data_IF_197888576897
#
_entry.id   IF_197888576897
#
_cell.length_a   1.000
_cell.length_b   1.000
_cell.length_c   1.000
_cell.angle_alpha   90.00
_cell.angle_beta   90.00
_cell.angle_gamma   90.00
#
_symmetry.space_group_name_H-M   'P 1'
#
loop_
_entity.id
_entity.type
_entity.pdbx_description
1 polymer ?
#
# COMPACT_ATOMS: atom_id res chain seq x y z
N UNK A 1 -58.30 -18.64 25.11
CA UNK A 1 -56.87 -19.81 25.78
C UNK A 1 -55.82 -19.73 24.29
N UNK A 2 -55.97 -19.54 23.12
CA UNK A 2 -54.66 -19.36 22.16
C UNK A 2 -54.52 -18.10 21.93
N UNK A 3 -55.28 -16.68 22.14
CA UNK A 3 -54.74 -15.71 22.32
C UNK A 3 -53.93 -15.03 23.15
N UNK A 4 -54.20 -15.29 24.64
CA UNK A 4 -53.48 -15.27 26.22
C UNK A 4 -52.07 -15.89 25.90
N UNK A 5 -52.10 -17.07 25.57
CA UNK A 5 -50.58 -17.91 24.77
C UNK A 5 -49.82 -16.75 24.05
N UNK A 6 -49.94 -16.43 22.90
CA UNK A 6 -49.55 -15.40 21.87
C UNK A 6 -49.14 -13.99 22.72
N UNK A 7 -49.87 -13.28 23.51
CA UNK A 7 -49.78 -12.30 24.04
C UNK A 7 -48.26 -12.53 25.18
N UNK A 8 -48.64 -13.28 25.90
CA UNK A 8 -47.41 -13.98 26.79
C UNK A 8 -46.28 -14.47 25.93
N UNK A 9 -46.39 -15.03 25.00
CA UNK A 9 -44.86 -15.67 23.99
C UNK A 9 -44.40 -14.40 23.76
N UNK A 10 -45.02 -13.38 23.39
CA UNK A 10 -44.66 -12.15 22.48
C UNK A 10 -44.37 -10.81 23.53
N UNK A 11 -44.44 -10.77 24.70
CA UNK A 11 -44.45 -10.63 26.19
C UNK A 11 -42.83 -11.20 26.19
N UNK A 12 -42.98 -12.24 26.43
CA UNK A 12 -41.81 -13.21 26.96
C UNK A 12 -40.76 -13.00 25.46
N UNK A 13 -40.57 -13.02 24.61
CA UNK A 13 -39.84 -12.74 23.79
C UNK A 13 -39.19 -10.84 23.66
N UNK A 14 -39.79 -10.31 23.90
CA UNK A 14 -39.47 -8.99 23.64
C UNK A 14 -39.09 -8.68 25.16
N UNK A 15 -38.94 -9.66 26.08
CA UNK A 15 -38.15 -8.80 27.51
C UNK A 15 -37.01 -10.16 27.59
N UNK A 16 -36.86 -10.84 26.36
CA UNK A 16 -35.88 -11.35 26.62
C UNK A 16 -34.59 -11.00 25.80
N UNK A 17 -35.23 -10.46 24.35
CA UNK A 17 -34.68 -9.18 23.50
C UNK A 17 -33.87 -8.14 24.59
N UNK A 18 -34.37 -7.55 25.38
CA UNK A 18 -34.93 -6.24 26.10
C UNK A 18 -33.33 -6.57 27.31
N UNK A 19 -33.39 -7.74 27.94
CA UNK A 19 -32.11 -8.63 28.85
C UNK A 19 -31.17 -9.33 27.90
N UNK A 20 -31.08 -9.39 26.60
CA UNK A 20 -29.95 -10.10 25.97
C UNK A 20 -29.31 -8.19 25.57
N UNK A 21 -30.19 -7.56 25.30
CA UNK A 21 -29.42 -5.99 25.33
C UNK A 21 -28.85 -5.63 26.32
N UNK A 22 -29.27 -5.94 27.43
CA UNK A 22 -28.79 -5.23 28.94
C UNK A 22 -27.69 -5.95 29.60
N UNK A 23 -27.26 -7.24 28.68
CA UNK A 23 -26.58 -8.36 29.18
C UNK A 23 -25.02 -8.09 27.63
N UNK A 24 -25.53 -7.75 26.91
CA UNK A 24 -24.34 -7.04 26.18
C UNK A 24 -23.70 -6.29 26.62
N UNK A 25 -24.65 -4.92 27.19
CA UNK A 25 -24.17 -3.70 28.04
C UNK A 25 -23.85 -3.77 29.17
N UNK A 26 -23.97 -5.15 29.97
CA UNK A 26 -23.68 -5.23 31.32
C UNK A 26 -21.85 -5.33 31.88
N UNK A 27 -21.30 -6.51 30.40
CA UNK A 27 -19.97 -6.62 30.57
C UNK A 27 -19.16 -5.49 30.39
N UNK A 28 -19.06 -4.58 31.36
CA UNK A 28 -18.48 -3.01 31.67
C UNK A 28 -16.81 -3.41 31.61
N UNK A 29 -16.15 -4.68 30.81
CA UNK A 29 -15.15 -3.80 30.44
C UNK A 29 -14.77 -3.72 29.27
N UNK A 30 -15.14 -2.48 29.03
CA UNK A 30 -14.33 -1.34 27.65
C UNK A 30 -12.93 -1.67 28.42
N UNK A 31 -12.46 -2.13 27.35
CA UNK A 31 -11.01 -2.19 27.37
C UNK A 31 -10.24 -0.58 27.22
N UNK A 32 -9.40 -0.12 28.12
CA UNK A 32 -8.43 0.58 28.60
C UNK A 32 -8.40 1.49 27.17
N UNK A 33 -8.56 0.85 25.92
CA UNK A 33 -7.72 1.23 24.34
C UNK A 33 -8.93 1.76 24.02
N UNK A 34 -10.12 2.13 24.15
CA UNK A 34 -11.62 2.69 23.46
C UNK A 34 -11.22 3.92 24.40
N UNK A 35 -10.95 4.61 25.61
CA UNK A 35 -10.48 5.48 25.89
C UNK A 35 -9.22 6.18 25.35
N UNK A 36 -8.62 6.16 24.68
CA UNK A 36 -7.62 6.40 23.79
C UNK A 36 -7.92 6.45 22.65
N UNK A 37 -9.11 5.90 22.22
CA UNK A 37 -9.53 6.81 20.32
C UNK A 37 -10.23 7.88 20.56
N UNK A 38 -10.70 8.42 21.68
CA UNK A 38 -11.50 9.75 21.74
C UNK A 38 -10.58 10.95 21.36
N UNK A 39 -9.44 11.14 21.16
CA UNK A 39 -8.44 11.84 20.29
C UNK A 39 -8.09 12.20 18.88
N UNK A 40 -8.94 10.59 18.29
CA UNK A 40 -8.52 10.47 16.84
C UNK A 40 -9.16 11.65 16.47
N UNK A 41 -8.74 12.76 15.37
CA UNK A 41 -9.46 13.23 14.29
C UNK A 41 -10.02 12.63 13.28
N UNK A 42 -11.42 12.51 13.15
CA UNK A 42 -12.37 12.44 12.44
C UNK A 42 -11.22 11.81 10.83
N UNK A 43 -11.60 11.16 10.18
CA UNK A 43 -10.86 10.53 8.93
C UNK A 43 -11.11 12.11 8.00
N UNK A 44 -9.40 12.24 7.60
CA UNK A 44 -9.12 13.58 6.36
C UNK A 44 -9.86 13.08 5.11
N UNK A 45 -10.68 14.55 4.90
CA UNK A 45 -11.07 14.26 3.40
C UNK A 45 -10.30 14.15 2.40
N UNK A 46 -9.66 13.60 2.51
CA UNK A 46 -8.33 13.35 1.08
C UNK A 46 -8.38 11.74 0.36
N UNK A 47 -8.17 11.64 -0.66
CA UNK A 47 -8.23 10.46 -1.68
C UNK A 47 -7.34 10.27 -1.75
N UNK A 48 -6.53 8.80 -1.57
CA UNK A 48 -5.19 8.48 -1.55
C UNK A 48 -5.41 7.13 -3.01
N UNK A 49 -4.45 7.01 -3.55
CA UNK A 49 -3.93 6.09 -3.94
C UNK A 49 -3.18 5.56 -4.06
N UNK A 50 -2.89 4.34 -3.74
CA UNK A 50 -1.82 3.21 -3.27
C UNK A 50 -1.14 2.27 -4.51
N UNK A 51 -0.34 2.72 -4.95
CA UNK A 51 0.08 1.99 -5.91
C UNK A 51 1.20 0.67 -5.97
N UNK A 52 1.41 -0.35 -5.59
CA UNK A 52 2.11 -1.23 -5.64
C UNK A 52 1.41 -3.00 -5.73
N UNK A 53 1.99 -3.77 -4.73
CA UNK A 53 1.68 -4.60 -4.50
C UNK A 53 2.37 -5.78 -2.91
N UNK A 54 1.40 -6.92 -2.65
CA UNK A 54 2.50 -7.53 -1.94
C UNK A 54 1.87 -7.16 -0.33
N UNK A 55 2.69 -7.66 0.47
CA UNK A 55 2.39 -7.42 1.97
C UNK A 55 2.51 -6.09 2.28
N UNK A 56 3.97 -5.21 1.85
CA UNK A 56 3.93 -3.72 2.16
C UNK A 56 3.11 -2.98 1.47
N UNK A 57 1.93 -2.94 0.33
CA UNK A 57 0.92 -2.46 0.58
C UNK A 57 -0.61 -2.55 1.28
N UNK A 58 -0.34 -4.00 1.27
CA UNK A 58 -1.35 -4.03 2.54
C UNK A 58 -1.08 -3.43 3.62
N UNK A 59 0.14 -3.50 3.90
CA UNK A 59 0.31 -2.62 5.60
C UNK A 59 -0.20 -1.32 5.59
N UNK A 60 0.76 -0.37 4.52
CA UNK A 60 0.01 0.92 4.09
C UNK A 60 -1.10 1.00 4.13
N UNK A 61 -2.34 0.04 3.36
CA UNK A 61 -3.97 0.56 2.99
C UNK A 61 -3.95 -0.29 4.74
N UNK A 62 -3.88 -0.57 5.55
CA UNK A 62 -4.62 -1.15 6.75
C UNK A 62 -4.36 0.46 8.00
N UNK A 63 -3.12 0.96 7.50
CA UNK A 63 -3.39 2.43 8.24
C UNK A 63 -4.18 3.39 7.62
N UNK A 64 -4.01 3.34 6.82
CA UNK A 64 -4.72 4.60 6.16
C UNK A 64 -6.52 4.11 5.87
N UNK A 65 -7.14 3.25 5.89
CA UNK A 65 -8.42 2.72 6.37
C UNK A 65 -8.82 3.72 7.48
N UNK A 66 -7.78 4.07 8.46
CA UNK A 66 -8.52 4.35 9.82
C UNK A 66 -8.25 5.57 9.42
N UNK A 67 -7.72 6.29 9.23
CA UNK A 67 -7.42 8.14 8.96
C UNK A 67 -8.31 8.15 7.32
N UNK A 68 -8.31 8.13 6.69
CA UNK A 68 -8.67 8.75 5.32
C UNK A 68 -10.40 7.81 5.04
N UNK A 69 -10.53 8.88 4.24
CA UNK A 69 -12.42 8.62 4.21
C UNK A 69 -12.04 7.52 2.70
N UNK A 70 -11.03 7.56 1.78
CA UNK A 70 -11.45 7.24 0.56
C UNK A 70 -9.92 6.82 0.09
N UNK A 71 -9.57 5.22 0.23
CA UNK A 71 -8.47 4.45 -0.13
C UNK A 71 -8.79 3.64 -1.38
N UNK A 72 -7.91 4.14 -2.65
CA UNK A 72 -7.83 3.13 -4.01
C UNK A 72 -6.76 2.29 -4.01
N UNK A 73 -6.58 1.29 -3.50
CA UNK A 73 -5.84 0.12 -3.93
C UNK A 73 -5.30 -0.04 -5.25
N UNK A 74 -4.41 0.11 -6.12
CA UNK A 74 -3.93 -0.02 -7.68
C UNK A 74 -2.70 -0.93 -7.42
N UNK A 75 -3.33 -2.65 -7.87
CA UNK A 75 -2.23 -3.51 -7.94
C UNK A 75 -1.70 -4.13 -9.42
N UNK A 76 -0.15 -4.81 -9.03
CA UNK A 76 -0.02 -5.45 -10.15
C UNK A 76 -0.37 -6.79 -10.58
N UNK A 77 -0.72 -7.42 -12.12
CA UNK A 77 -1.40 -8.45 -12.01
C UNK A 77 -0.33 -9.59 -12.40
N UNK A 78 0.92 -9.16 -12.23
CA UNK A 78 1.99 -9.80 -12.76
C UNK A 78 2.31 -11.27 -12.12
N UNK A 79 2.01 -11.48 -10.96
CA UNK A 79 2.58 -12.51 -10.08
C UNK A 79 1.99 -14.08 -10.48
N UNK A 80 3.24 -14.95 -10.53
CA UNK A 80 3.29 -15.97 -11.06
C UNK A 80 3.70 -17.42 -10.09
N UNK A 81 3.37 -16.70 -8.69
CA UNK A 81 4.36 -17.55 -7.38
C UNK A 81 2.69 -18.40 -6.49
N UNK A 82 3.29 -19.46 -6.19
CA UNK A 82 2.92 -19.96 -5.32
C UNK A 82 1.17 -20.49 -5.40
N UNK A 83 0.34 -20.38 -4.80
CA UNK A 83 -1.04 -20.22 -4.87
C UNK A 83 -1.91 -19.54 -5.74
N UNK A 84 -1.37 -18.24 -6.25
CA UNK A 84 -1.82 -17.43 -7.73
C UNK A 84 -1.72 -17.96 -8.90
N UNK A 85 -0.10 -18.52 -9.09
CA UNK A 85 0.67 -18.76 -10.01
C UNK A 85 -0.08 -20.41 -10.27
N UNK A 86 -0.53 -20.91 -9.58
CA UNK A 86 -1.54 -22.34 -9.94
C UNK A 86 -2.70 -22.02 -10.50
N UNK A 87 -3.39 -21.33 -9.66
CA UNK A 87 -4.88 -20.99 -10.31
C UNK A 87 -4.61 -20.33 -11.45
N UNK A 88 -3.58 -19.12 -11.94
CA UNK A 88 -3.65 -18.75 -12.90
C UNK A 88 -3.11 -19.73 -14.35
N UNK A 89 -2.39 -20.79 -14.05
CA UNK A 89 -1.96 -21.60 -14.93
C UNK A 89 -2.59 -22.65 -15.62
N UNK A 90 -3.73 -23.12 -14.42
CA UNK A 90 -4.72 -23.99 -14.26
C UNK A 90 -5.91 -23.85 -14.79
N UNK A 91 -6.38 -22.16 -14.77
CA UNK A 91 -7.80 -21.19 -15.01
C UNK A 91 -7.49 -20.78 -15.69
N UNK A 92 -6.16 -20.05 -16.26
CA UNK A 92 -6.25 -18.96 -17.17
C UNK A 92 -6.96 -17.46 -16.64
N UNK A 93 -6.80 -17.65 -15.03
CA UNK A 93 -7.07 -16.23 -14.47
C UNK A 93 -5.70 -15.38 -14.09
N UNK A 94 -6.80 -13.66 -13.93
CA UNK A 94 -5.56 -13.16 -13.30
C UNK A 94 -5.42 -13.51 -12.11
N UNK A 95 -4.09 -13.49 -11.58
CA UNK A 95 -3.36 -13.95 -10.48
C UNK A 95 -4.26 -12.73 -9.41
N UNK A 96 -5.08 -13.86 -8.60
CA UNK A 96 -5.65 -12.86 -7.35
C UNK A 96 -4.87 -12.48 -6.51
N UNK A 97 -3.55 -13.03 -5.40
CA UNK A 97 -2.89 -12.95 -4.64
C UNK A 97 -2.55 -11.68 -3.82
N UNK A 98 -2.62 -10.62 -5.08
CA UNK A 98 -2.07 -9.07 -4.28
C UNK A 98 -3.52 -8.39 -4.03
N UNK A 99 -4.44 -8.59 -4.72
CA UNK A 99 -5.57 -8.32 -4.68
C UNK A 99 -6.34 -8.66 -3.42
N UNK A 100 -6.28 -10.01 -3.19
CA UNK A 100 -6.24 -10.47 -2.16
C UNK A 100 -6.00 -10.04 -0.89
N UNK A 101 -4.65 -9.51 -0.89
CA UNK A 101 -4.02 -8.79 -0.15
C UNK A 101 -4.63 -7.54 0.62
N UNK A 102 -5.05 -7.10 -0.75
CA UNK A 102 -5.47 -5.70 -0.54
C UNK A 102 -7.13 -5.29 0.11
N UNK A 103 -7.89 -6.33 -0.57
CA UNK A 103 -9.15 -6.50 0.25
C UNK A 103 -9.14 -7.10 1.47
N UNK A 104 -7.99 -8.06 2.07
CA UNK A 104 -8.04 -8.33 3.44
C UNK A 104 -7.67 -6.74 4.68
N UNK A 105 -6.73 -6.17 3.45
CA UNK A 105 -6.26 -5.26 4.35
C UNK A 105 -7.22 -3.93 4.46
N UNK A 106 -7.87 -4.12 3.48
CA UNK A 106 -9.46 -2.87 3.82
C UNK A 106 -10.78 -3.46 4.43
N UNK A 107 -10.71 -4.51 4.24
CA UNK A 107 -12.20 -5.06 4.95
C UNK A 107 -12.84 -4.75 6.13
N UNK A 108 -14.27 -4.35 6.59
CA UNK A 108 -14.08 -4.24 8.25
C UNK A 108 -13.76 -5.20 8.66
N UNK A 109 -13.69 -5.03 9.92
CA UNK A 109 -13.04 -6.04 11.17
C UNK A 109 -13.91 -6.77 11.80
N UNK A 110 -14.49 -7.69 11.06
CA UNK A 110 -14.72 -9.31 11.29
C UNK A 110 -13.43 -9.99 11.50
N UNK A 111 -12.83 -10.28 12.62
CA UNK A 111 -12.03 -11.19 12.53
C UNK A 111 -11.96 -12.70 12.32
N UNK A 112 -13.14 -12.98 12.33
CA UNK A 112 -13.32 -14.55 11.54
C UNK A 112 -13.03 -14.25 10.05
N UNK A 113 -13.98 -13.71 9.72
CA UNK A 113 -13.92 -13.55 7.79
C UNK A 113 -12.88 -13.04 7.40
N UNK A 114 -11.77 -12.13 8.71
CA UNK A 114 -10.66 -11.75 7.78
C UNK A 114 -9.36 -12.87 7.94
N UNK A 115 -9.67 -13.99 8.86
CA UNK A 115 -8.47 -15.51 9.24
C UNK A 115 -9.24 -16.25 8.12
N UNK A 116 -10.35 -15.92 7.79
CA UNK A 116 -10.47 -17.11 7.06
C UNK A 116 -10.23 -17.11 5.53
N UNK A 117 -10.41 -15.34 5.20
CA UNK A 117 -9.63 -15.44 3.98
C UNK A 117 -8.34 -15.49 3.66
N UNK A 118 -7.81 -14.97 4.75
CA UNK A 118 -5.80 -15.13 4.83
C UNK A 118 -5.59 -16.54 4.92
N UNK A 119 -6.51 -17.58 5.35
CA UNK A 119 -6.60 -18.86 5.55
C UNK A 119 -5.98 -20.08 4.28
N UNK A 120 -4.87 -20.43 4.73
CA UNK A 120 -3.64 -21.52 3.60
C UNK A 120 -3.87 -23.00 4.05
N UNK A 121 -4.41 -23.93 2.98
CA UNK A 121 -4.65 -24.99 3.37
C UNK A 121 -3.54 -25.81 3.35
N UNK A 122 -3.12 -26.32 4.62
CA UNK A 122 -1.84 -27.40 4.76
C UNK A 122 -1.73 -28.64 4.05
N UNK A 123 -2.16 -29.30 4.23
CA UNK A 123 -2.38 -30.81 3.33
C UNK A 123 -3.72 -30.72 2.86
N UNK A 124 -3.45 -31.80 1.87
CA UNK A 124 -4.64 -32.79 0.61
C UNK A 124 -4.63 -31.92 -0.93
N UNK A 125 -5.56 -32.05 -1.13
CA UNK A 125 -5.65 -31.55 -2.90
C UNK A 125 -5.33 -30.44 -3.05
N UNK A 126 -5.85 -29.56 -1.90
CA UNK A 126 -5.91 -27.95 -1.81
C UNK A 126 -4.38 -27.61 -1.11
N UNK A 127 -3.77 -28.35 -0.98
CA UNK A 127 -2.35 -28.14 -0.30
C UNK A 127 -1.77 -26.84 -0.71
N UNK A 128 -1.33 -25.61 -0.05
CA UNK A 128 -0.79 -24.58 -0.21
C UNK A 128 -1.62 -23.69 -1.16
N UNK A 129 -2.85 -23.79 -1.39
CA UNK A 129 -3.85 -23.32 -1.55
C UNK A 129 -4.07 -21.63 -0.69
N UNK A 130 -4.57 -20.51 -1.26
CA UNK A 130 -5.62 -19.44 -0.06
C UNK A 130 -6.89 -20.02 -0.20
N UNK A 131 -7.63 -19.56 0.91
CA UNK A 131 -9.08 -19.71 0.45
C UNK A 131 -9.55 -18.42 -0.26
N UNK A 132 -8.86 -17.12 0.41
CA UNK A 132 -9.38 -16.17 0.10
C UNK A 132 -9.29 -15.94 -1.52
N UNK A 133 -7.69 -16.72 -2.02
CA UNK A 133 -7.47 -16.73 -4.09
C UNK A 133 -8.97 -17.79 -4.46
N UNK A 134 -9.52 -18.61 -3.80
CA UNK A 134 -9.97 -19.73 -4.59
C UNK A 134 -11.11 -19.13 -4.71
N UNK A 135 -11.91 -18.08 -3.46
CA UNK A 135 -12.88 -17.32 -3.23
C UNK A 135 -12.78 -15.96 -4.53
N UNK A 136 -11.96 -15.20 -4.37
CA UNK A 136 -11.63 -14.21 -5.56
C UNK A 136 -11.74 -15.04 -6.91
N UNK A 137 -10.90 -16.24 -7.32
CA UNK A 137 -11.27 -17.29 -8.40
C UNK A 137 -12.74 -17.67 -8.59
N UNK A 138 -13.24 -18.18 -8.00
CA UNK A 138 -14.98 -18.16 -8.14
C UNK A 138 -15.90 -17.02 -8.05
N UNK A 139 -15.54 -15.67 -7.23
CA UNK A 139 -16.53 -14.50 -7.79
C UNK A 139 -16.41 -14.00 -8.85
N UNK A 140 -15.08 -14.07 -9.33
CA UNK A 140 -14.92 -13.75 -10.93
C UNK A 140 -15.28 -14.56 -11.68
N UNK A 141 -15.69 -15.87 -11.62
CA UNK A 141 -16.12 -17.02 -12.54
C UNK A 141 -17.51 -16.40 -12.35
N UNK A 142 -18.40 -16.54 -11.66
CA UNK A 142 -19.46 -16.36 -10.99
C UNK A 142 -20.38 -14.74 -11.61
N UNK A 143 -19.14 -14.13 -11.75
CA UNK A 143 -19.66 -12.24 -11.95
C UNK A 143 -19.61 -12.41 -13.72
N UNK A 144 -18.66 -13.29 -14.35
CA UNK A 144 -18.31 -13.62 -15.51
C UNK A 144 -17.31 -12.92 -15.76
N UNK A 145 -16.54 -12.10 -15.08
CA UNK A 145 -15.75 -11.31 -15.52
C UNK A 145 -14.53 -10.76 -14.07
N UNK A 146 -13.23 -10.81 -14.17
CA UNK A 146 -12.42 -10.24 -12.95
C UNK A 146 -12.71 -9.07 -12.35
N UNK A 147 -13.28 -8.17 -13.14
CA UNK A 147 -13.24 -6.50 -12.01
C UNK A 147 -14.55 -6.66 -11.21
N UNK A 148 -16.15 -7.41 -12.01
CA UNK A 148 -16.93 -7.50 -11.59
C UNK A 148 -16.88 -8.67 -9.90
N UNK A 149 -15.80 -9.53 -10.31
CA UNK A 149 -15.72 -10.50 -8.90
C UNK A 149 -14.93 -9.54 -8.08
N UNK A 150 -13.58 -9.03 -8.33
CA UNK A 150 -13.27 -7.96 -7.32
C UNK A 150 -14.17 -7.59 -6.40
N UNK A 151 -15.33 -6.59 -7.26
CA UNK A 151 -16.40 -5.58 -7.15
C UNK A 151 -17.29 -6.58 -5.86
N UNK A 152 -17.22 -7.60 -6.27
CA UNK A 152 -18.11 -8.75 -5.52
C UNK A 152 -18.06 -8.72 -4.36
N UNK A 153 -16.74 -9.21 -4.11
CA UNK A 153 -15.67 -9.65 -3.36
C UNK A 153 -15.74 -8.62 -2.13
N UNK A 154 -15.45 -7.42 -2.89
CA UNK A 154 -15.54 -6.29 -1.60
C UNK A 154 -16.72 -5.58 -1.09
N UNK A 155 -17.35 -5.85 -1.93
CA UNK A 155 -19.14 -5.79 -0.78
C UNK A 155 -19.55 -7.09 0.35
N UNK A 156 -19.38 -8.52 -0.03
CA UNK A 156 -19.28 -9.31 1.18
C UNK A 156 -18.17 -9.07 1.90
N UNK A 157 -17.04 -8.61 2.02
CA UNK A 157 -15.74 -8.30 2.65
C UNK A 157 -16.36 -7.11 3.33
N UNK A 158 -17.10 -5.91 3.16
CA UNK A 158 -17.69 -4.72 3.63
C UNK A 158 -16.22 -3.58 3.43
N UNK A 159 -15.38 -3.47 2.32
CA UNK A 159 -14.20 -3.10 1.48
C UNK A 159 -14.49 -1.64 2.12
N UNK A 160 -13.28 -0.90 2.68
CA UNK A 160 -13.74 0.78 3.01
C UNK A 160 -12.50 0.89 2.39
N UNK A 161 -12.88 1.63 1.08
CA UNK A 161 -12.28 1.55 -0.03
C UNK A 161 -12.73 0.89 -1.83
N UNK A 162 -11.49 1.06 -2.80
CA UNK A 162 -11.56 0.60 -3.94
C UNK A 162 -10.27 -0.05 -3.85
N UNK A 163 -10.14 -1.65 -4.49
CA UNK A 163 -9.23 -2.19 -4.91
C UNK A 163 -9.42 -2.71 -6.30
N UNK A 164 -8.14 -2.28 -7.40
CA UNK A 164 -8.31 -2.23 -8.40
C UNK A 164 -6.96 -3.04 -9.42
N UNK A 165 -7.39 -4.12 -10.01
CA UNK A 165 -6.36 -4.14 -11.01
C UNK A 165 -5.83 -3.57 -11.32
N UNK A 166 -4.79 -3.22 -11.96
CA UNK A 166 -3.95 -2.26 -12.79
C UNK A 166 -4.10 -2.41 -14.35
N UNK A 167 -4.57 -3.46 -14.63
CA UNK A 167 -5.10 -4.18 -15.66
C UNK A 167 -5.91 -5.22 -15.81
N UNK A 168 -6.84 -5.60 -16.99
CA UNK A 168 -7.41 -7.09 -16.81
C UNK A 168 -6.65 -8.16 -18.00
N UNK A 169 -5.64 -7.83 -18.50
CA UNK A 169 -4.70 -8.68 -19.16
C UNK A 169 -3.72 -9.52 -18.90
N UNK A 170 -3.30 -10.48 -19.33
CA UNK A 170 -2.91 -11.26 -18.49
C UNK A 170 -1.42 -10.88 -18.85
N UNK A 171 -0.43 -10.19 -17.43
CA UNK A 171 0.59 -10.09 -17.38
C UNK A 171 1.83 -10.50 -16.85
N UNK A 172 2.86 -11.11 -17.64
CA UNK A 172 4.69 -11.91 -17.23
C UNK A 172 5.46 -10.79 -17.09
N UNK A 173 6.27 -11.01 -16.22
CA UNK A 173 7.24 -10.03 -15.85
C UNK A 173 8.25 -10.62 -16.31
N UNK A 174 9.63 -9.31 -17.20
CA UNK A 174 10.66 -9.81 -17.88
C UNK A 174 11.33 -8.90 -17.77
N UNK A 175 12.63 -10.05 -17.17
CA UNK A 175 14.07 -8.64 -16.04
C UNK A 175 15.15 -9.39 -17.34
N UNK A 176 15.76 -8.15 -18.36
CA UNK A 176 16.84 -8.38 -18.29
C UNK A 176 18.00 -7.98 -17.10
N UNK A 177 19.03 -8.98 -17.15
CA UNK A 177 20.10 -8.80 -15.79
C UNK A 177 21.12 -8.33 -16.35
N UNK A 178 22.23 -7.68 -15.78
CA UNK A 178 23.70 -7.30 -15.95
C UNK A 178 24.11 -8.02 -16.68
N UNK A 179 24.22 -9.48 -16.40
CA UNK A 179 25.39 -10.61 -17.42
C UNK A 179 24.69 -10.68 -18.70
N UNK A 180 23.59 -10.26 -19.07
CA UNK A 180 22.81 -10.33 -20.56
C UNK A 180 21.79 -11.41 -20.41
N UNK A 181 21.59 -12.19 -19.68
CA UNK A 181 20.70 -13.08 -19.35
C UNK A 181 19.04 -12.58 -19.29
N UNK A 182 17.68 -12.90 -19.70
CA UNK A 182 16.74 -12.68 -19.56
C UNK A 182 16.09 -13.24 -18.91
N UNK A 183 15.06 -13.13 -17.89
CA UNK A 183 14.45 -13.74 -16.75
C UNK A 183 13.06 -13.64 -17.06
N UNK A 184 12.19 -14.74 -17.77
CA UNK A 184 11.03 -14.62 -17.12
C UNK A 184 10.47 -15.42 -16.15
N UNK A 185 9.12 -14.53 -15.78
CA UNK A 185 8.52 -14.48 -14.44
C UNK A 185 8.66 -13.76 -13.61
N UNK A 186 7.78 -13.65 -12.35
CA UNK A 186 8.11 -12.35 -11.50
C UNK A 186 8.75 -13.38 -10.28
N UNK A 187 8.74 -14.78 -10.12
CA UNK A 187 9.09 -15.70 -9.11
C UNK A 187 10.56 -16.13 -9.32
N UNK A 188 10.78 -16.46 -10.79
CA UNK A 188 11.68 -16.32 -11.38
C UNK A 188 12.68 -15.21 -11.53
N UNK A 189 12.30 -13.98 -11.24
CA UNK A 189 13.47 -12.93 -11.42
C UNK A 189 13.99 -12.71 -9.94
N UNK A 190 12.82 -13.27 -8.58
CA UNK A 190 13.39 -13.38 -7.36
C UNK A 190 14.15 -14.18 -7.08
N UNK A 191 14.25 -15.48 -7.75
CA UNK A 191 14.76 -16.21 -7.75
C UNK A 191 16.49 -16.37 -8.64
N UNK A 192 16.58 -15.79 -9.89
CA UNK A 192 17.65 -15.73 -10.21
C UNK A 192 18.94 -15.04 -9.85
N UNK A 193 18.42 -14.04 -9.08
CA UNK A 193 19.82 -13.32 -8.40
C UNK A 193 20.25 -12.41 -8.92
N UNK A 194 21.69 -11.39 -8.60
CA UNK A 194 21.85 -10.74 -9.79
C UNK A 194 21.21 -9.19 -9.38
N UNK A 195 21.77 -8.69 -10.63
CA UNK A 195 21.58 -6.91 -11.06
C UNK A 195 20.31 -6.95 -11.88
N UNK A 196 19.11 -6.39 -12.21
CA UNK A 196 18.17 -6.46 -13.11
C UNK A 196 18.87 -5.10 -13.27
N UNK A 197 18.82 -5.23 -15.10
CA UNK A 197 18.82 -3.81 -15.50
C UNK A 197 17.62 -3.30 -16.14
N UNK A 198 17.01 -3.81 -16.83
CA UNK A 198 15.71 -3.41 -17.34
C UNK A 198 14.44 -4.81 -17.01
N UNK A 199 13.40 -3.62 -17.01
CA UNK A 199 11.93 -4.72 -16.70
C UNK A 199 11.09 -3.82 -18.03
N UNK A 200 10.32 -5.29 -19.02
CA UNK A 200 9.50 -5.19 -19.63
C UNK A 200 8.36 -5.99 -18.91
N UNK A 201 6.97 -5.58 -19.80
CA UNK A 201 5.70 -6.58 -19.73
C UNK A 201 5.58 -7.27 -20.79
N UNK A 202 4.89 -8.47 -20.60
CA UNK A 202 4.55 -9.25 -21.81
C UNK A 202 3.44 -9.42 -21.62
N UNK A 203 2.23 -9.05 -22.59
CA UNK A 203 2.37 -7.99 -23.37
C UNK A 203 3.47 -6.55 -23.62
N UNK A 204 3.82 -6.38 -24.31
CA UNK A 204 4.58 -5.17 -23.83
C UNK A 204 3.36 -3.68 -23.76
N UNK A 205 2.19 -3.64 -24.08
CA UNK A 205 1.17 -2.77 -24.20
C UNK A 205 -0.31 -3.30 -23.79
N UNK A 206 -0.16 -3.82 -22.25
CA UNK A 206 -1.42 -3.98 -21.28
C UNK A 206 -2.38 -3.32 -21.14
N UNK A 207 -3.47 -2.76 -22.16
CA UNK A 207 -4.73 -1.66 -21.31
C UNK A 207 -4.73 -1.77 -19.65
N UNK A 208 -4.59 -0.49 -19.39
CA UNK A 208 -4.78 0.12 -18.03
C UNK A 208 -6.08 -0.11 -17.57
N UNK A 209 -6.10 -0.54 -16.59
CA UNK A 209 -8.14 -0.18 -16.08
C UNK A 209 -8.51 1.25 -16.50
N UNK A 210 -9.90 1.51 -16.81
CA UNK A 210 -10.11 2.83 -16.78
C UNK A 210 -10.33 3.67 -15.61
N UNK A 211 -10.65 2.87 -14.75
CA UNK A 211 -11.17 3.07 -13.29
C UNK A 211 -9.73 3.92 -12.25
N UNK A 212 -9.13 2.69 -12.80
CA UNK A 212 -7.15 3.00 -12.37
C UNK A 212 -6.49 4.48 -13.21
N UNK A 213 -6.72 4.61 -14.17
CA UNK A 213 -6.61 6.05 -14.44
C UNK A 213 -7.34 7.26 -13.97
N UNK A 214 -8.83 6.86 -13.82
CA UNK A 214 -10.01 7.69 -13.34
C UNK A 214 -9.48 8.07 -11.74
N UNK A 215 -8.96 7.11 -11.24
CA UNK A 215 -8.54 6.79 -9.64
C UNK A 215 -7.11 8.09 -9.41
N UNK A 216 -6.57 7.75 -9.90
CA UNK A 216 -4.99 8.39 -9.91
C UNK A 216 -5.19 10.02 -10.81
N UNK A 217 -6.13 10.61 -11.58
CA UNK A 217 -6.64 11.90 -11.78
C UNK A 217 -7.54 12.31 -10.85
N UNK A 218 -8.41 11.61 -10.39
CA UNK A 218 -9.05 12.16 -8.55
C UNK A 218 -8.49 12.29 -7.67
N UNK A 219 -7.08 11.67 -7.33
CA UNK A 219 -6.53 11.98 -6.24
C UNK A 219 -5.85 12.47 -5.89
N UNK A 220 -6.03 13.13 -4.29
CA UNK A 220 -5.12 14.33 -3.96
C UNK A 220 -3.52 13.71 -3.57
N UNK A 221 -3.53 13.01 -3.41
CA UNK A 221 -2.46 12.20 -3.09
C UNK A 221 -1.78 10.85 -3.82
N UNK A 222 -0.87 10.56 -4.13
CA UNK A 222 -0.59 9.20 -5.09
C UNK A 222 0.77 8.68 -4.26
N UNK A 223 0.08 7.52 -3.79
CA UNK A 223 1.42 6.70 -2.62
C UNK A 223 2.25 6.09 -4.11
N UNK A 224 3.75 5.21 -3.92
CA UNK A 224 4.09 4.67 -5.07
C UNK A 224 5.07 3.46 -3.61
N UNK A 225 4.55 2.80 -3.82
CA UNK A 225 4.88 1.74 -2.42
C UNK A 225 4.24 1.54 -1.40
N UNK A 226 4.79 1.11 -0.19
CA UNK A 226 5.88 0.76 0.18
C UNK A 226 5.82 -1.11 -0.48
N UNK A 227 6.61 -1.54 -1.59
CA UNK A 227 6.74 -3.00 -1.71
C UNK A 227 8.11 -3.48 -2.79
N UNK A 228 8.01 -4.57 -2.93
CA UNK A 228 9.13 -4.96 -3.95
C UNK A 228 9.37 -3.89 -5.26
N UNK A 229 10.70 -3.23 -5.48
CA UNK A 229 10.77 -2.19 -6.59
C UNK A 229 10.14 -2.61 -7.60
N UNK A 230 10.89 -3.87 -8.25
CA UNK A 230 11.15 -4.50 -9.50
C UNK A 230 10.13 -5.59 -9.74
N UNK A 231 9.08 -6.09 -8.68
CA UNK A 231 8.23 -7.17 -8.78
C UNK A 231 6.43 -6.74 -8.39
N UNK A 232 6.63 -6.02 -7.37
CA UNK A 232 5.46 -5.18 -6.99
C UNK A 232 5.21 -3.72 -7.21
N UNK A 233 6.37 -2.80 -7.48
CA UNK A 233 6.22 -1.68 -7.70
C UNK A 233 6.20 -0.89 -9.76
N UNK A 234 7.35 -1.07 -10.17
CA UNK A 234 7.81 -0.94 -10.73
C UNK A 234 6.69 -1.83 -12.39
N UNK A 235 6.30 -3.03 -11.92
CA UNK A 235 4.62 -3.28 -13.48
C UNK A 235 3.63 -2.71 -13.41
N UNK A 236 3.11 -2.00 -12.01
CA UNK A 236 2.18 -1.30 -12.59
C UNK A 236 2.66 -0.03 -13.19
N UNK A 237 3.65 0.38 -13.07
CA UNK A 237 4.25 1.85 -13.13
C UNK A 237 4.52 1.74 -14.78
N UNK A 238 4.79 0.34 -15.27
CA UNK A 238 5.69 0.31 -16.62
C UNK A 238 4.41 -0.03 -17.65
N UNK A 239 2.80 -0.12 -17.20
CA UNK A 239 1.46 -0.33 -18.01
C UNK A 239 1.62 0.75 -18.43
N UNK A 240 0.95 1.11 -19.61
CA UNK A 240 1.13 2.21 -20.66
C UNK A 240 -0.30 2.92 -20.01
N UNK A 241 0.34 4.08 -20.19
CA UNK A 241 -0.58 5.37 -19.33
C UNK A 241 -0.72 5.77 -18.00
N UNK A 242 -0.45 4.41 -17.10
CA UNK A 242 -0.06 4.72 -16.10
C UNK A 242 1.07 5.92 -15.18
N UNK A 243 1.85 5.87 -15.58
CA UNK A 243 2.95 6.68 -15.77
C UNK A 243 2.61 7.94 -16.31
N UNK A 244 1.88 8.25 -17.21
CA UNK A 244 1.21 9.32 -17.67
C UNK A 244 0.55 9.82 -17.04
N UNK A 245 -0.28 9.44 -16.56
CA UNK A 245 -1.63 9.63 -15.58
C UNK A 245 -0.76 10.74 -14.47
N UNK A 246 -0.14 9.81 -13.85
CA UNK A 246 0.36 10.24 -12.29
C UNK A 246 1.48 11.01 -12.76
N UNK A 247 1.68 11.53 -13.93
CA UNK A 247 2.55 12.92 -14.46
C UNK A 247 1.42 13.81 -14.49
N UNK A 248 0.21 14.00 -15.09
CA UNK A 248 -0.32 15.04 -15.31
C UNK A 248 -1.24 15.15 -14.36
N UNK A 249 -1.24 13.91 -13.08
CA UNK A 249 -2.10 14.46 -11.79
C UNK A 249 -1.99 15.64 -11.09
N UNK A 250 -2.36 16.41 -10.53
CA UNK A 250 -2.18 17.62 -9.31
C UNK A 250 -2.32 17.18 -8.05
N UNK A 251 -2.05 15.46 -7.76
CA UNK A 251 -1.75 14.98 -6.61
C UNK A 251 -0.14 15.45 -6.08
N UNK A 252 0.20 15.13 -5.13
CA UNK A 252 1.06 14.96 -4.05
C UNK A 252 1.71 13.54 -4.66
N UNK A 253 2.79 13.46 -5.15
CA UNK A 253 3.52 11.75 -5.32
C UNK A 253 4.55 11.67 -4.18
N UNK A 254 4.63 10.45 -3.20
CA UNK A 254 5.27 10.10 -2.43
C UNK A 254 5.68 8.40 -2.89
N UNK A 255 6.92 8.75 -2.80
CA UNK A 255 8.03 7.40 -2.51
C UNK A 255 7.63 6.83 -1.60
N UNK A 256 6.91 5.63 -0.75
CA UNK A 256 7.43 4.96 0.80
C UNK A 256 8.95 4.03 -0.10
N UNK A 257 10.14 4.09 0.51
CA UNK A 257 11.25 3.26 0.55
C UNK A 257 10.39 2.07 1.52
N UNK A 258 11.83 1.14 0.23
CA UNK A 258 11.51 -0.20 1.67
C UNK A 258 12.56 -0.20 2.90
N UNK A 259 12.06 -0.48 3.80
CA UNK A 259 13.35 -0.65 5.16
C UNK A 259 14.24 -1.25 4.82
N UNK A 260 14.25 -2.40 3.78
CA UNK A 260 15.52 -3.35 3.91
C UNK A 260 15.34 -3.55 2.39
N UNK A 261 16.59 -3.66 2.23
CA UNK A 261 17.16 -4.37 0.61
C UNK A 261 16.37 -5.81 0.91
N UNK A 262 16.50 -6.23 -0.46
CA UNK A 262 15.76 -7.29 -1.32
C UNK A 262 16.91 -8.19 -1.56
N UNK A 263 17.08 -9.46 -1.39
CA UNK A 263 18.05 -10.23 -2.08
C UNK A 263 17.33 -10.77 -3.58
N UNK A 264 18.58 -10.19 -4.81
CA UNK A 264 18.11 -10.78 -6.11
C UNK A 264 17.27 -9.96 -6.71
N UNK A 265 17.14 -8.30 -5.88
CA UNK A 265 16.39 -7.25 -6.56
C UNK A 265 17.09 -6.16 -6.08
N UNK A 266 16.77 -5.61 -4.57
CA UNK A 266 18.11 -4.70 -4.65
C UNK A 266 19.31 -4.60 -3.88
N UNK A 267 20.11 -5.64 -3.90
CA UNK A 267 20.74 -5.77 -2.81
C UNK A 267 21.72 -4.60 -3.34
N UNK A 268 22.09 -4.03 -1.82
CA UNK A 268 23.33 -3.16 -1.70
C UNK A 268 22.71 -1.75 -2.47
N UNK A 269 21.20 -2.07 -2.72
CA UNK A 269 20.78 -0.34 -2.74
C UNK A 269 20.62 0.62 -1.71
N UNK A 270 21.00 1.65 -1.61
CA UNK A 270 20.49 2.48 -0.99
C UNK A 270 18.98 3.55 -1.45
N UNK A 271 18.75 4.43 -0.48
CA UNK A 271 17.19 5.03 -1.14
C UNK A 271 17.12 5.61 -2.25
N UNK A 272 18.68 6.43 -2.35
CA UNK A 272 18.66 7.07 -4.07
C UNK A 272 18.82 6.12 -4.79
N UNK A 273 18.89 4.91 -4.91
CA UNK A 273 19.53 3.73 -5.82
C UNK A 273 18.12 3.45 -5.99
N UNK A 274 16.91 3.29 -5.49
CA UNK A 274 15.85 2.58 -5.19
C UNK A 274 14.89 4.38 -6.79
N UNK A 275 14.78 5.24 -6.28
CA UNK A 275 14.61 6.15 -7.21
C UNK A 275 15.47 6.49 -8.05
N UNK A 276 16.40 6.25 -8.42
CA UNK A 276 17.39 6.08 -9.72
C UNK A 276 16.86 4.76 -10.37
N UNK A 277 16.92 4.11 -10.13
CA UNK A 277 16.32 2.61 -10.81
C UNK A 277 14.89 3.03 -11.27
N UNK A 278 13.56 3.36 -10.57
CA UNK A 278 12.50 4.21 -11.13
C UNK A 278 12.67 4.86 -11.70
N UNK A 279 13.42 5.71 -12.02
CA UNK A 279 13.64 7.03 -13.09
C UNK A 279 14.01 6.40 -14.40
N UNK A 280 15.10 5.50 -14.23
CA UNK A 280 15.74 4.92 -15.05
C UNK A 280 15.02 4.10 -16.02
N UNK A 281 13.67 3.51 -15.36
CA UNK A 281 12.48 2.53 -16.34
C UNK A 281 11.17 3.79 -16.59
N UNK A 282 11.40 4.85 -15.80
CA UNK A 282 10.04 5.45 -16.32
C UNK A 282 10.82 6.54 -17.35
N UNK A 283 11.79 6.64 -17.38
CA UNK A 283 12.44 8.14 -18.05
C UNK A 283 12.64 9.34 -17.19
N UNK A 284 12.40 9.46 -16.49
CA UNK A 284 11.98 10.93 -15.78
C UNK A 284 11.34 10.37 -14.05
N UNK A 285 11.82 11.36 -12.84
CA UNK A 285 11.41 11.58 -11.69
C UNK A 285 9.86 11.63 -11.96
N UNK A 286 9.51 10.95 -10.88
CA UNK A 286 7.73 10.97 -10.91
C UNK A 286 7.54 11.42 -9.50
N UNK A 287 8.54 11.60 -8.53
CA UNK A 287 8.05 11.51 -7.42
C UNK A 287 8.36 13.12 -6.59
N UNK A 288 7.32 13.82 -5.96
CA UNK A 288 7.97 15.17 -5.55
C UNK A 288 8.77 14.55 -3.55
N UNK A 289 8.87 13.59 -3.22
CA UNK A 289 9.22 13.40 -1.82
C UNK A 289 9.73 11.84 -1.80
N UNK A 290 10.44 11.27 -1.11
CA UNK A 290 10.41 10.27 -0.39
C UNK A 290 10.31 9.89 1.24
N UNK A 291 9.94 9.06 1.15
CA UNK A 291 9.27 8.51 2.64
C UNK A 291 10.44 7.78 3.26
N UNK A 292 11.54 7.69 4.35
CA UNK A 292 12.47 6.73 4.66
C UNK A 292 12.74 6.62 5.82
N UNK A 293 12.64 5.04 6.18
CA UNK A 293 13.06 4.92 7.86
C UNK A 293 14.15 4.96 7.92
N UNK A 294 14.15 6.20 9.51
CA UNK A 294 15.63 6.44 9.78
C UNK A 294 16.00 5.59 11.12
N UNK A 295 15.24 4.87 11.35
CA UNK A 295 15.24 3.27 12.52
C UNK A 295 15.38 2.43 11.95
N UNK A 296 17.09 1.89 12.38
CA UNK A 296 17.34 0.43 12.12
C UNK A 296 16.56 -0.34 12.94
N UNK A 297 16.62 -1.86 12.44
CA UNK A 297 16.10 -3.50 13.18
C UNK A 297 16.44 -3.60 14.41
N UNK A 298 16.35 -3.80 15.43
CA UNK A 298 17.26 -4.47 16.53
C UNK A 298 17.39 -5.51 16.92
N UNK A 299 16.22 -6.03 16.58
CA UNK A 299 15.97 -8.07 17.00
C UNK A 299 16.48 -8.83 15.59
N UNK A 300 16.09 -8.33 15.02
CA UNK A 300 15.73 -8.96 13.51
C UNK A 300 17.08 -9.05 12.68
N UNK A 301 18.14 -7.84 12.81
CA UNK A 301 19.01 -7.51 11.93
C UNK A 301 20.01 -8.28 11.56
N UNK A 302 20.15 -9.43 12.94
CA UNK A 302 21.34 -10.46 12.23
C UNK A 302 20.85 -11.53 11.47
N UNK A 303 19.68 -11.87 11.59
CA UNK A 303 18.97 -12.63 11.06
C UNK A 303 18.58 -12.01 9.23
N UNK A 304 18.39 -11.01 9.64
CA UNK A 304 17.89 -10.41 7.88
C UNK A 304 19.57 -10.36 7.19
N UNK A 305 20.45 -10.21 8.10
CA UNK A 305 21.82 -10.10 7.36
C UNK A 305 22.52 -10.98 7.32
N UNK A 306 22.34 -11.89 7.66
CA UNK A 306 22.81 -13.26 7.18
C UNK A 306 21.88 -13.93 5.71
N UNK A 307 20.91 -13.45 5.90
CA UNK A 307 20.32 -13.66 4.38
C UNK A 307 20.44 -12.61 2.81
N UNK A 308 21.69 -12.26 3.19
CA UNK A 308 21.56 -10.95 2.15
C UNK A 308 20.67 -9.49 1.96
N UNK A 309 20.49 -9.37 3.40
CA UNK A 309 18.88 -8.60 3.63
C UNK A 309 19.88 -7.37 5.01
N UNK A 310 20.06 -6.15 4.19
CA UNK A 310 20.70 -5.37 4.77
C UNK A 310 19.61 -3.64 5.05
N UNK A 311 19.20 -2.72 6.17
CA UNK A 311 18.75 -1.60 6.21
C UNK A 311 19.39 -0.82 5.08
N UNK A 312 17.92 -0.27 4.34
CA UNK A 312 18.36 0.41 2.96
C UNK A 312 18.77 1.62 3.72
N UNK A 313 20.31 2.25 3.11
CA UNK A 313 21.36 3.51 3.52
C UNK A 313 20.36 4.50 3.09
N UNK A 314 20.05 5.82 3.92
CA UNK A 314 20.06 6.90 3.54
C UNK A 314 20.65 8.19 3.44
N UNK A 315 20.89 7.80 1.91
CA UNK A 315 22.45 8.66 1.00
C UNK A 315 21.54 10.29 1.20
N UNK A 316 21.43 11.22 2.16
CA UNK A 316 21.04 12.47 2.11
C UNK A 316 21.28 13.20 1.05
N UNK A 317 22.08 13.36 0.76
CA UNK A 317 23.42 14.16 -0.67
C UNK A 317 23.16 13.92 -1.64
N UNK A 318 23.24 12.55 -2.04
CA UNK A 318 22.48 12.15 -3.47
C UNK A 318 20.77 12.21 -3.54
N UNK A 319 20.28 12.00 -2.46
CA UNK A 319 18.52 12.40 -2.41
C UNK A 319 18.51 14.05 -3.02
N UNK A 320 18.71 14.90 -2.02
CA UNK A 320 18.75 16.54 -2.45
C UNK A 320 19.20 16.76 -3.66
N UNK A 321 20.50 16.36 -4.60
CA UNK A 321 21.14 15.73 -6.02
C UNK A 321 19.70 15.59 -6.61
N UNK A 322 18.80 14.67 -6.25
CA UNK A 322 17.79 14.31 -7.37
C UNK A 322 16.38 15.28 -7.26
N UNK A 323 16.50 16.56 -6.12
CA UNK A 323 15.61 17.48 -6.48
C UNK A 323 14.43 17.06 -5.65
N UNK A 324 14.05 15.85 -4.73
CA UNK A 324 13.06 15.44 -4.11
C UNK A 324 13.14 16.31 -2.41
N UNK A 325 12.01 15.87 -1.98
CA UNK A 325 11.73 16.18 -0.49
C UNK A 325 12.44 14.86 0.26
N UNK A 326 13.52 14.44 1.32
CA UNK A 326 13.22 13.82 2.16
C UNK A 326 12.54 13.62 3.42
N UNK A 327 11.32 12.55 3.75
CA UNK A 327 10.75 12.84 4.90
C UNK A 327 11.47 11.69 5.56
N UNK A 328 11.78 11.93 6.52
CA UNK A 328 12.17 10.61 7.83
C UNK A 328 11.19 10.31 8.83
N UNK A 329 11.02 9.33 9.17
CA UNK A 329 10.54 8.84 10.51
C UNK A 329 10.76 7.62 10.68
N UNK A 330 10.43 6.84 12.11
CA UNK A 330 10.35 5.79 12.50
C UNK A 330 9.37 4.95 12.11
N UNK A 331 9.24 4.28 10.96
CA UNK A 331 7.95 3.76 10.54
C UNK A 331 8.32 2.07 10.59
N UNK A 332 9.37 1.36 11.22
CA UNK A 332 9.35 0.24 11.71
C UNK A 332 8.71 -0.35 12.60
N UNK A 333 8.21 -1.67 12.65
CA UNK A 333 7.60 -2.70 13.23
C UNK A 333 8.32 -4.05 13.28
N UNK A 334 8.64 -4.63 14.33
CA UNK A 334 9.43 -5.82 14.61
C UNK A 334 8.44 -6.66 14.98
N UNK A 335 8.40 -7.85 14.87
CA UNK A 335 7.47 -8.90 15.21
C UNK A 335 7.91 -9.98 14.75
N UNK A 336 7.14 -11.08 13.94
CA UNK A 336 8.02 -11.84 13.51
C UNK A 336 9.25 -11.87 11.92
N UNK A 337 8.43 -10.75 11.58
CA UNK A 337 9.70 -9.71 10.52
C UNK A 337 9.63 -8.38 10.39
N UNK A 338 10.40 -7.66 10.04
CA UNK A 338 10.85 -6.43 9.83
C UNK A 338 9.52 -6.27 8.52
N UNK A 339 9.13 -4.59 8.78
CA UNK A 339 8.33 -4.23 8.14
C UNK A 339 7.53 -2.68 8.43
N UNK A 340 6.95 -2.23 7.34
CA UNK A 340 6.32 -0.94 8.18
C UNK A 340 5.22 -1.15 9.03
N UNK A 341 5.05 -0.88 10.18
CA UNK A 341 4.18 -0.31 11.07
C UNK A 341 3.27 0.82 10.44
N UNK A 342 1.97 0.00 9.92
CA UNK A 342 0.78 0.42 9.82
C UNK A 342 0.39 1.59 10.07
N UNK A 343 -0.09 2.21 11.32
CA UNK A 343 -0.35 3.32 12.03
C UNK A 343 1.08 4.58 11.98
N UNK A 344 2.19 4.25 12.31
CA UNK A 344 3.04 5.15 11.95
C UNK A 344 3.19 5.45 10.54
N UNK A 345 3.65 4.34 9.92
CA UNK A 345 3.19 4.69 8.33
C UNK A 345 2.35 6.12 7.76
N UNK A 346 1.23 5.32 8.34
CA UNK A 346 -0.34 6.11 7.65
C UNK A 346 -0.11 7.61 8.48
N UNK A 347 0.24 7.77 9.33
CA UNK A 347 0.60 9.33 10.72
C UNK A 347 1.95 9.68 9.67
N UNK A 348 3.07 9.33 9.30
CA UNK A 348 3.89 10.18 8.20
C UNK A 348 3.03 10.20 7.05
N UNK A 349 2.87 9.62 6.67
CA UNK A 349 1.88 10.13 5.21
C UNK A 349 1.29 11.21 5.26
N UNK A 350 0.40 10.85 6.34
CA UNK A 350 -0.59 12.50 6.43
C UNK A 350 0.35 13.37 6.92
N UNK A 351 0.99 13.41 7.82
CA UNK A 351 1.79 14.61 8.40
C UNK A 351 2.57 15.35 7.64
N UNK A 352 3.01 15.00 6.46
CA UNK A 352 3.74 14.86 5.43
C UNK A 352 2.51 15.92 3.90
N UNK A 353 1.31 15.22 4.09
CA UNK A 353 0.08 15.48 2.95
C UNK A 353 -0.01 16.64 4.04
N UNK A 354 -0.64 16.74 4.82
CA UNK A 354 -0.76 17.96 5.32
C UNK A 354 -0.33 19.48 5.44
N UNK A 355 0.88 18.99 5.81
CA UNK A 355 1.83 20.12 5.73
C UNK A 355 2.35 20.48 4.37
N UNK A 356 1.97 19.55 3.19
CA UNK A 356 2.28 19.77 1.64
C UNK A 356 0.62 21.10 0.65
N UNK A 357 -0.28 20.25 1.82
CA UNK A 357 -1.58 21.24 1.20
C UNK A 357 -1.63 22.21 1.99
N UNK A 358 -1.39 22.71 3.17
CA UNK A 358 -0.98 23.69 3.27
C UNK A 358 -0.51 25.06 2.70
N UNK A 359 0.77 24.29 2.85
CA UNK A 359 2.12 24.51 1.95
C UNK A 359 1.00 25.75 -0.09
N UNK A 360 0.04 24.65 -0.57
CA UNK A 360 -0.51 25.38 -1.71
C UNK A 360 -1.85 26.13 -1.04
N UNK A 361 -2.48 26.10 -0.36
CA UNK A 361 -3.46 26.93 0.46
C UNK A 361 -2.69 28.52 1.06
N UNK A 362 -1.98 28.43 1.71
CA UNK A 362 -1.34 29.63 2.14
C UNK A 362 -1.41 30.68 0.29
N UNK A 363 -2.07 32.03 0.63
CA UNK A 363 -2.25 32.09 -0.87
C UNK A 363 -0.50 32.67 -1.42
N UNK A 364 -0.07 32.19 -2.45
CA UNK A 364 1.42 32.55 -2.73
C UNK A 364 1.49 34.32 -3.02
N UNK A 365 1.86 34.96 -1.71
CA UNK A 365 2.62 36.11 -1.89
C UNK A 365 4.15 35.79 -1.48
N UNK A 366 4.64 35.62 -2.39
CA UNK A 366 6.01 36.19 -2.42
C UNK A 366 6.28 37.09 -3.94
N UNK A 367 6.37 38.86 -3.09
CA UNK A 367 6.38 39.62 -4.16
C UNK A 367 7.47 40.35 -3.72
N UNK A 368 8.52 40.40 -3.29
CA UNK A 368 9.47 41.45 -3.87
C UNK A 368 9.14 43.18 -3.06
N UNK A 369 9.13 43.24 -2.09
CA UNK A 369 10.24 45.13 -2.02
C UNK A 369 11.44 45.05 -1.63
N UNK A 370 12.50 45.64 -1.71
CA UNK A 370 13.65 46.20 -1.78
C UNK A 370 13.88 45.50 -0.34
N UNK A 371 15.36 45.06 0.16
CA UNK A 371 16.18 45.81 0.82
C UNK A 371 16.15 46.73 1.47
N UNK A 372 15.58 47.83 2.35
CA UNK A 372 15.88 48.90 2.54
C UNK A 372 17.20 48.69 3.51
N UNK A 373 18.33 49.22 3.35
CA UNK A 373 19.55 49.71 4.12
C UNK A 373 19.22 50.72 4.87
N UNK A 374 19.13 50.19 6.47
CA UNK A 374 19.17 51.49 7.17
C UNK A 374 20.60 50.93 8.23
N UNK A 375 21.61 50.77 7.89
CA UNK A 375 22.37 51.49 9.05
C UNK A 375 22.04 53.02 9.23
N UNK A 376 22.43 53.70 10.75
CA UNK A 376 23.61 54.22 11.06
C UNK A 376 23.74 53.95 12.55
N UNK A 377 25.03 53.90 13.47
CA UNK A 377 25.91 54.93 13.53
C UNK A 377 26.54 54.70 14.60
N UNK A 378 27.79 54.91 14.81
CA UNK A 378 28.83 55.65 15.96
C UNK A 378 28.95 55.21 17.12
N UNK A 379 29.50 54.21 17.46
CA UNK A 379 30.50 53.77 19.26
C UNK A 379 32.12 54.50 18.35
N UNK A 380 31.73 55.70 19.24
CA UNK A 380 33.48 56.66 19.38
C UNK A 380 33.57 55.61 21.15
N UNK A 381 35.12 55.82 21.60
CA UNK A 381 35.56 55.58 22.89
C UNK A 381 35.81 56.69 23.63
N UNK A 382 35.56 56.28 25.01
CA UNK A 382 35.41 57.21 25.87
C UNK A 382 36.79 56.65 27.27
N UNK A 383 37.54 57.49 27.12
CA UNK A 383 39.05 57.20 27.55
C UNK A 383 39.18 56.46 29.15
#
# INVERSE_FOLDING_TARGET
MAAIGLVLTAFGLNRLVTHVERVVDADGRRPLLASLQRDRPGPARIRVVAIGGGHGLASALRGLKVYCDSVTAIVTVADDGGSSGRLRRDLGVVPPGDIRNCLAALADEEELLTTLFEYRFADGELAGHSFGNLFLTAMADIAGDFEEGVRAASKVLAVRGQVLPVSLDAITLVAHMADGQEIIGESAITAAGGQIVQLRLEPDAPLPLPDALQAIMAADVILIGPGSLYTSILPNLLVPGITAAIRHSKAAKLFVCNVMTQPGETSHYTASDHLAALSRHLGSTLVDAILVNDHPPTVLRAQYEANGSVPVVIDADALAAMHVQVVLGGLLWEGDRVRHDSDKLARAILGWVEGRLNLKLLPRRWGSGPLSQTAPADLRPSR
#
